data_IF_180566627651
#
_entry.id   IF_180566627651
#
_cell.length_a   1.000
_cell.length_b   1.000
_cell.length_c   1.000
_cell.angle_alpha   90.00
_cell.angle_beta   90.00
_cell.angle_gamma   90.00
#
_symmetry.space_group_name_H-M   'P 1'
#
loop_
_entity.id
_entity.type
_entity.pdbx_description
1 polymer ?
#
# COMPACT_ATOMS: atom_id res chain seq x y z
N UNK A 1 -76.77 -20.74 20.80
CA UNK A 1 -76.23 -21.12 19.99
C UNK A 1 -74.72 -20.66 19.61
N UNK A 2 -74.15 -21.99 19.54
CA UNK A 2 -72.37 -21.35 19.58
C UNK A 2 -71.74 -20.79 18.25
N UNK A 3 -70.89 -20.51 18.36
CA UNK A 3 -70.20 -19.46 16.92
C UNK A 3 -68.76 -20.40 16.77
N UNK A 4 -68.55 -21.41 15.51
CA UNK A 4 -67.90 -22.11 15.31
C UNK A 4 -66.71 -21.18 14.77
N UNK A 5 -64.91 -21.61 15.54
CA UNK A 5 -64.11 -20.99 15.33
C UNK A 5 -63.86 -21.00 13.71
N UNK A 6 -63.37 -19.96 12.96
CA UNK A 6 -62.61 -19.85 11.68
C UNK A 6 -61.11 -20.58 11.39
N UNK A 7 -61.32 -21.40 10.91
CA UNK A 7 -59.33 -21.83 10.97
C UNK A 7 -58.82 -20.49 9.80
N UNK A 8 -57.65 -20.24 10.25
CA UNK A 8 -57.03 -19.31 9.67
C UNK A 8 -56.25 -20.54 8.93
N UNK A 9 -55.28 -20.24 7.30
CA UNK A 9 -54.58 -21.84 6.69
C UNK A 9 -53.36 -21.01 6.64
N UNK A 10 -52.42 -22.04 7.60
CA UNK A 10 -51.01 -21.50 7.24
C UNK A 10 -50.30 -21.06 5.72
N UNK A 11 -49.56 -20.35 5.82
CA UNK A 11 -49.20 -19.78 4.67
C UNK A 11 -48.21 -20.70 3.69
N UNK A 12 -48.32 -21.30 2.50
CA UNK A 12 -47.38 -22.23 1.90
C UNK A 12 -46.07 -21.70 2.19
N UNK A 13 -44.62 -22.61 2.42
CA UNK A 13 -43.35 -22.12 2.45
C UNK A 13 -43.18 -21.83 0.63
N UNK A 14 -42.49 -20.89 1.02
CA UNK A 14 -41.91 -20.06 0.09
C UNK A 14 -40.87 -20.44 -0.93
N UNK A 15 -40.30 -21.39 -1.53
CA UNK A 15 -39.26 -21.84 -1.79
C UNK A 15 -38.42 -20.72 -2.74
N UNK A 16 -37.10 -20.30 -1.84
CA UNK A 16 -36.24 -19.35 -2.81
C UNK A 16 -35.25 -20.30 -3.71
N UNK A 17 -35.62 -20.36 -5.18
CA UNK A 17 -34.75 -20.93 -5.67
C UNK A 17 -33.34 -19.74 -6.54
N UNK A 18 -32.05 -20.33 -6.64
CA UNK A 18 -31.80 -19.82 -7.31
C UNK A 18 -30.33 -19.51 -6.37
N UNK A 19 -29.31 -20.62 -6.06
CA UNK A 19 -28.06 -20.24 -5.53
C UNK A 19 -27.33 -18.99 -7.18
N UNK A 20 -27.08 -18.54 -6.66
CA UNK A 20 -25.66 -17.60 -7.61
C UNK A 20 -24.57 -17.86 -7.67
N UNK A 21 -24.13 -18.54 -8.84
CA UNK A 21 -22.62 -19.13 -8.42
C UNK A 21 -21.62 -18.06 -8.23
N UNK A 22 -20.71 -17.89 -7.52
CA UNK A 22 -19.46 -17.06 -6.96
C UNK A 22 -18.91 -16.55 -8.12
N UNK A 23 -19.05 -15.31 -9.22
CA UNK A 23 -18.17 -15.20 -9.62
C UNK A 23 -16.73 -15.17 -9.18
N UNK A 24 -15.68 -16.22 -9.86
CA UNK A 24 -14.62 -16.31 -9.28
C UNK A 24 -13.62 -14.58 -9.97
N UNK A 25 -13.71 -13.87 -9.04
CA UNK A 25 -12.73 -12.67 -9.58
C UNK A 25 -11.55 -13.82 -9.70
N UNK A 26 -10.85 -13.44 -10.91
CA UNK A 26 -9.95 -13.93 -11.21
C UNK A 26 -8.88 -12.27 -11.32
N UNK A 27 -8.30 -12.07 -9.81
CA UNK A 27 -7.18 -11.13 -9.66
C UNK A 27 -6.17 -11.03 -10.33
N UNK A 28 -5.73 -10.29 -10.88
CA UNK A 28 -5.10 -10.17 -12.16
C UNK A 28 -3.97 -9.68 -10.85
N UNK A 29 -2.60 -10.26 -10.92
CA UNK A 29 -1.43 -9.66 -10.12
C UNK A 29 -1.45 -8.33 -10.47
N UNK A 30 -1.51 -7.37 -9.19
CA UNK A 30 -1.42 -5.69 -9.46
C UNK A 30 -0.53 -5.32 -10.16
N UNK A 31 -0.37 -4.55 -11.02
CA UNK A 31 0.77 -4.25 -12.07
C UNK A 31 1.41 -3.03 -10.76
N UNK A 32 1.91 -3.95 -10.42
CA UNK A 32 3.05 -2.50 -9.49
C UNK A 32 3.60 -1.17 -10.36
N UNK A 33 3.73 -1.14 -11.33
CA UNK A 33 4.64 -0.11 -12.18
C UNK A 33 6.03 -0.16 -12.30
N UNK A 34 6.47 -1.44 -12.14
CA UNK A 34 8.56 -1.87 -12.08
C UNK A 34 9.00 -0.96 -11.35
N UNK A 35 8.48 -0.47 -10.52
CA UNK A 35 9.21 0.09 -9.35
C UNK A 35 10.15 -0.51 -8.63
N UNK A 36 11.15 -0.22 -7.56
CA UNK A 36 11.81 -0.75 -6.45
C UNK A 36 11.12 -1.76 -5.81
N UNK A 37 10.18 -1.74 -5.62
CA UNK A 37 9.25 -2.40 -4.51
C UNK A 37 9.01 -3.92 -5.56
N UNK A 38 8.28 -3.64 -7.02
CA UNK A 38 8.27 -4.86 -7.30
C UNK A 38 9.33 -5.26 -8.43
N UNK A 39 10.83 -4.86 -7.86
CA UNK A 39 11.56 -5.82 -8.06
C UNK A 39 12.51 -6.48 -6.54
N UNK A 40 11.41 -5.75 -5.10
CA UNK A 40 11.56 -6.22 -4.23
C UNK A 40 10.63 -7.79 -3.84
N UNK A 41 9.87 -6.99 -3.96
CA UNK A 41 8.18 -8.24 -4.01
C UNK A 41 7.57 -8.94 -4.81
N UNK A 42 7.87 -8.32 -6.06
CA UNK A 42 7.54 -9.41 -7.17
C UNK A 42 8.56 -10.93 -7.78
N UNK A 43 8.04 -11.76 -7.30
CA UNK A 43 8.61 -12.80 -7.93
C UNK A 43 8.88 -13.18 -9.32
N UNK A 44 9.98 -13.10 -9.59
CA UNK A 44 10.08 -13.39 -11.12
C UNK A 44 9.27 -14.24 -11.79
N UNK A 45 8.18 -14.36 -11.95
CA UNK A 45 7.43 -14.84 -13.27
C UNK A 45 8.51 -14.98 -14.42
N UNK A 46 9.57 -16.59 -15.31
CA UNK A 46 9.74 -16.24 -15.99
C UNK A 46 9.07 -15.60 -17.42
N UNK A 47 9.16 -14.30 -18.20
CA UNK A 47 8.35 -13.92 -19.30
C UNK A 47 8.48 -15.11 -20.18
N UNK A 48 7.67 -16.18 -20.42
CA UNK A 48 8.02 -17.12 -21.85
C UNK A 48 8.36 -16.04 -22.76
N UNK A 49 9.99 -16.24 -23.61
CA UNK A 49 10.09 -16.10 -24.63
C UNK A 49 9.55 -15.76 -25.61
N UNK A 50 8.81 -14.84 -26.30
CA UNK A 50 7.99 -14.86 -27.35
C UNK A 50 9.06 -14.79 -28.42
N UNK A 51 9.77 -15.88 -29.09
CA UNK A 51 10.65 -15.72 -30.11
C UNK A 51 10.23 -15.02 -31.55
N UNK A 52 11.44 -14.08 -31.50
CA UNK A 52 11.53 -12.92 -32.94
C UNK A 52 11.03 -13.90 -34.04
N UNK A 53 10.27 -13.46 -34.40
CA UNK A 53 9.94 -13.53 -36.07
C UNK A 53 10.54 -12.75 -36.86
N UNK A 54 12.02 -12.78 -37.78
CA UNK A 54 12.40 -11.83 -38.69
C UNK A 54 11.58 -12.07 -39.69
N UNK A 55 11.32 -10.60 -40.58
CA UNK A 55 10.18 -11.14 -41.31
C UNK A 55 11.64 -10.62 -42.46
N UNK A 56 12.01 -11.86 -43.39
CA UNK A 56 12.49 -11.60 -44.73
C UNK A 56 11.26 -11.27 -45.60
N UNK A 57 12.03 -9.83 -45.89
CA UNK A 57 11.23 -8.92 -47.25
C UNK A 57 11.82 -8.21 -48.01
N UNK A 58 12.02 -7.76 -49.71
CA UNK A 58 13.05 -7.05 -49.87
C UNK A 58 12.66 -5.36 -49.58
N UNK A 59 14.54 -5.14 -49.92
CA UNK A 59 14.73 -3.61 -50.01
C UNK A 59 13.31 -3.01 -50.79
N UNK A 60 13.10 -1.80 -50.86
CA UNK A 60 12.41 -0.93 -51.33
C UNK A 60 12.84 0.77 -50.96
N UNK A 61 13.44 1.67 -51.54
CA UNK A 61 13.55 2.74 -51.92
C UNK A 61 13.49 3.75 -50.65
N UNK A 62 14.95 4.65 -50.93
CA UNK A 62 14.76 5.77 -50.11
C UNK A 62 13.48 7.10 -50.71
N UNK A 63 13.29 7.81 -49.95
CA UNK A 63 12.12 8.94 -49.57
C UNK A 63 13.04 9.92 -48.65
N UNK A 64 13.82 10.86 -49.26
CA UNK A 64 14.70 12.03 -48.95
C UNK A 64 13.36 12.51 -47.66
N UNK A 65 13.56 12.50 -47.01
CA UNK A 65 12.77 13.43 -45.84
C UNK A 65 13.23 14.69 -45.40
N UNK A 66 13.14 15.50 -45.49
CA UNK A 66 13.85 16.96 -44.61
C UNK A 66 14.20 16.70 -43.51
N UNK A 67 15.40 17.41 -42.86
CA UNK A 67 16.03 17.56 -41.67
C UNK A 67 15.35 18.49 -40.75
N UNK A 68 14.33 19.12 -41.36
CA UNK A 68 13.93 20.33 -39.97
C UNK A 68 12.88 20.17 -38.91
N UNK A 69 12.11 18.84 -38.97
CA UNK A 69 11.25 18.57 -37.85
C UNK A 69 11.02 17.06 -37.07
N UNK A 70 12.19 17.54 -36.16
CA UNK A 70 12.64 16.77 -35.09
C UNK A 70 11.89 17.43 -34.00
N UNK A 71 10.31 17.50 -34.12
CA UNK A 71 9.80 17.28 -32.83
C UNK A 71 10.09 16.46 -31.56
N UNK A 72 11.68 16.94 -30.59
CA UNK A 72 11.49 16.13 -29.55
C UNK A 72 10.06 16.12 -28.78
N UNK A 73 9.61 14.91 -28.70
CA UNK A 73 8.69 14.45 -28.04
C UNK A 73 9.10 14.35 -26.85
N UNK A 74 9.33 15.43 -25.75
CA UNK A 74 9.52 15.13 -24.46
C UNK A 74 9.22 14.15 -23.70
N UNK A 75 10.23 12.99 -23.65
CA UNK A 75 9.47 11.79 -23.33
C UNK A 75 8.57 12.05 -21.81
N UNK A 76 7.18 11.72 -22.05
CA UNK A 76 6.25 11.50 -21.12
C UNK A 76 7.31 11.42 -19.84
N UNK A 77 7.47 12.24 -19.01
CA UNK A 77 8.23 11.94 -17.43
C UNK A 77 7.17 11.02 -16.94
N UNK A 78 7.44 9.98 -16.20
CA UNK A 78 6.85 8.46 -15.84
C UNK A 78 5.67 9.22 -15.32
N UNK A 79 4.19 9.21 -15.22
CA UNK A 79 3.04 10.11 -14.75
C UNK A 79 3.55 9.71 -13.53
N UNK A 80 3.73 10.51 -12.12
CA UNK A 80 3.59 10.33 -11.00
C UNK A 80 2.13 9.38 -10.65
N UNK A 81 1.95 8.43 -10.10
CA UNK A 81 0.71 7.87 -10.22
C UNK A 81 0.30 8.67 -9.23
N UNK A 82 -1.03 9.49 -9.57
CA UNK A 82 -1.14 10.72 -8.53
C UNK A 82 -2.10 9.72 -7.02
N UNK A 83 -1.84 10.09 -5.97
CA UNK A 83 -2.33 9.56 -4.87
C UNK A 83 -3.96 9.17 -5.05
N UNK A 84 -4.28 8.63 -5.08
CA UNK A 84 -5.64 7.84 -4.84
C UNK A 84 -6.48 9.30 -3.98
N UNK A 85 -7.35 10.46 -3.58
CA UNK A 85 -7.20 11.68 -2.91
C UNK A 85 -8.08 11.00 -1.46
N UNK A 86 -8.90 9.93 -1.32
CA UNK A 86 -9.32 9.26 -0.24
C UNK A 86 -7.91 9.20 0.38
N UNK A 87 -6.76 8.67 0.30
CA UNK A 87 -5.69 8.37 1.00
C UNK A 87 -5.02 9.75 1.40
N UNK A 88 -5.52 11.24 1.22
CA UNK A 88 -5.04 12.39 1.52
C UNK A 88 -5.42 12.68 2.84
N UNK A 89 -4.13 12.84 3.31
CA UNK A 89 -4.33 13.44 4.79
C UNK A 89 -5.35 14.64 4.99
N UNK A 90 -5.88 14.20 6.36
CA UNK A 90 -7.47 15.17 6.99
C UNK A 90 -7.59 15.11 8.15
N UNK A 91 -8.72 16.16 8.99
CA UNK A 91 -8.58 16.09 9.99
C UNK A 91 -9.92 15.25 10.03
N UNK A 92 -10.40 14.17 10.46
CA UNK A 92 -11.96 13.50 10.52
C UNK A 92 -12.45 13.30 11.83
N UNK A 93 -13.68 12.94 12.26
CA UNK A 93 -14.33 12.72 13.28
C UNK A 93 -13.74 11.25 13.86
N UNK A 94 -13.24 10.96 15.35
CA UNK A 94 -12.63 9.76 15.75
C UNK A 94 -13.86 9.22 16.87
N UNK A 95 -14.18 8.64 16.68
CA UNK A 95 -15.31 7.81 17.89
C UNK A 95 -14.40 6.66 18.83
N UNK A 96 -13.18 6.59 18.54
CA UNK A 96 -12.86 5.38 19.47
C UNK A 96 -12.25 5.56 20.76
N UNK A 97 -12.01 4.90 21.69
CA UNK A 97 -11.25 5.26 22.85
C UNK A 97 -10.26 6.05 23.24
N UNK A 98 -8.99 5.61 22.76
CA UNK A 98 -7.52 6.10 22.80
C UNK A 98 -8.00 7.16 23.31
N UNK A 99 -6.65 7.58 23.70
CA UNK A 99 -6.37 8.75 24.58
C UNK A 99 -5.42 9.66 23.49
N UNK A 100 -5.69 10.96 23.57
CA UNK A 100 -4.98 12.11 22.33
C UNK A 100 -3.30 11.64 22.63
N UNK A 101 -2.80 11.36 20.98
CA UNK A 101 -1.79 11.27 21.23
C UNK A 101 -1.12 9.80 20.89
N UNK A 102 -2.10 8.91 20.79
CA UNK A 102 -1.85 8.07 20.35
C UNK A 102 -1.86 7.64 19.16
N UNK A 103 -1.13 7.13 18.34
CA UNK A 103 -1.29 6.10 17.15
C UNK A 103 -2.27 5.38 16.72
N UNK A 104 -3.08 4.50 16.51
CA UNK A 104 -4.12 3.66 15.57
C UNK A 104 -4.24 3.54 14.05
N UNK A 105 -3.57 2.44 13.80
CA UNK A 105 -3.14 2.10 12.64
C UNK A 105 -4.15 0.82 12.14
N UNK A 106 -5.21 1.04 11.59
CA UNK A 106 -6.50 0.39 10.76
C UNK A 106 -5.93 -0.30 9.49
N UNK A 107 -5.43 -1.52 9.57
CA UNK A 107 -4.63 -2.40 8.64
C UNK A 107 -5.59 -2.50 7.45
N UNK A 108 -6.72 -3.03 7.64
CA UNK A 108 -8.19 -3.31 6.47
C UNK A 108 -8.04 -2.04 5.81
N UNK A 109 -8.04 -1.06 6.43
CA UNK A 109 -9.17 0.01 5.88
C UNK A 109 -7.62 0.81 5.07
N UNK A 110 -6.33 0.50 5.74
CA UNK A 110 -5.03 1.41 5.61
C UNK A 110 -5.21 2.71 5.62
N UNK A 111 -5.37 3.16 7.10
CA UNK A 111 -5.28 4.46 7.54
C UNK A 111 -4.83 4.27 8.65
N UNK A 112 -3.53 5.50 9.24
CA UNK A 112 -3.28 5.74 10.11
C UNK A 112 -3.82 6.87 11.09
N UNK A 113 -4.56 6.59 11.95
CA UNK A 113 -4.91 8.06 12.72
C UNK A 113 -3.85 8.57 14.20
N UNK A 114 -3.75 9.73 13.99
CA UNK A 114 -2.81 10.03 15.12
C UNK A 114 -4.46 10.55 16.25
N UNK A 115 -4.84 10.37 17.34
CA UNK A 115 -5.73 10.60 18.04
C UNK A 115 -5.60 12.39 17.98
N UNK A 116 -6.65 13.20 18.63
CA UNK A 116 -6.24 14.28 19.13
C UNK A 116 -7.79 14.29 20.00
N UNK A 117 -7.16 15.60 20.81
CA UNK A 117 -8.53 16.26 21.83
C UNK A 117 -9.85 16.56 20.88
N UNK A 118 -10.73 16.66 21.61
CA UNK A 118 -12.32 16.88 20.80
C UNK A 118 -12.41 15.67 19.99
N UNK A 119 -12.26 14.65 19.91
CA UNK A 119 -13.36 13.76 19.66
C UNK A 119 -12.33 13.89 18.16
N UNK A 120 -11.43 14.00 17.52
CA UNK A 120 -10.90 14.34 16.41
C UNK A 120 -9.45 13.27 16.40
N UNK A 121 -9.12 12.90 14.70
CA UNK A 121 -7.99 12.50 14.42
C UNK A 121 -7.50 12.91 13.25
N UNK A 122 -6.11 13.27 13.21
CA UNK A 122 -5.49 13.41 11.85
C UNK A 122 -5.32 11.94 11.30
N UNK A 123 -5.94 11.93 10.18
CA UNK A 123 -6.00 10.47 9.39
C UNK A 123 -4.44 10.79 8.27
N UNK A 124 -4.37 9.79 7.51
CA UNK A 124 -3.11 9.13 7.38
C UNK A 124 -3.40 8.09 6.46
N UNK A 125 -3.27 8.13 4.94
CA UNK A 125 -3.33 7.17 4.04
C UNK A 125 -1.78 6.06 4.39
N UNK A 126 -1.94 5.19 4.48
CA UNK A 126 -0.69 4.12 4.85
C UNK A 126 -1.00 3.33 3.17
N UNK A 127 0.32 2.87 3.14
CA UNK A 127 0.62 0.81 2.67
C UNK A 127 1.04 0.14 4.19
N UNK A 128 0.30 -0.92 3.83
CA UNK A 128 0.63 -1.91 5.00
C UNK A 128 1.15 -3.53 4.59
N UNK A 129 1.44 -4.18 5.26
CA UNK A 129 2.00 -5.52 5.33
C UNK A 129 1.04 -6.51 3.94
N UNK A 130 1.58 -7.34 3.14
CA UNK A 130 1.39 -7.94 2.22
C UNK A 130 0.56 -9.15 3.27
N UNK A 131 -0.52 -10.14 2.27
CA UNK A 131 -0.63 -11.33 2.98
C UNK A 131 -0.09 -12.60 3.59
N UNK A 132 0.36 -12.63 4.68
CA UNK A 132 1.19 -13.39 5.71
C UNK A 132 1.85 -12.38 6.26
N UNK A 133 1.93 -11.23 6.10
CA UNK A 133 3.06 -10.24 7.25
C UNK A 133 2.14 -8.90 7.77
N UNK A 134 0.58 -9.49 7.66
CA UNK A 134 0.36 -8.37 8.83
C UNK A 134 0.06 -8.79 9.95
N UNK A 135 0.01 -8.33 11.26
CA UNK A 135 0.35 -8.55 12.48
C UNK A 135 -0.91 -7.08 13.45
N UNK A 136 -1.08 -7.51 14.40
CA UNK A 136 -2.22 -6.34 15.33
C UNK A 136 -1.26 -6.79 16.54
N UNK A 137 -1.94 -5.83 17.48
CA UNK A 137 -1.23 -5.15 19.05
C UNK A 137 -1.11 -3.96 19.08
N UNK A 138 -0.40 -4.25 20.31
CA UNK A 138 0.17 -2.82 21.08
C UNK A 138 1.84 -2.26 21.29
N UNK A 139 2.54 -1.51 20.26
CA UNK A 139 3.88 -1.13 21.01
C UNK A 139 4.19 0.47 20.95
N UNK A 140 5.19 0.22 21.09
CA UNK A 140 5.62 2.26 21.57
C UNK A 140 6.16 2.46 20.64
N UNK A 141 6.45 3.75 20.19
CA UNK A 141 7.63 4.33 19.36
C UNK A 141 8.95 4.48 20.06
N UNK A 142 10.15 3.74 20.18
CA UNK A 142 11.36 3.30 20.95
C UNK A 142 12.14 4.22 20.09
N UNK A 143 12.02 4.73 18.92
CA UNK A 143 13.29 5.02 18.43
C UNK A 143 13.03 6.52 17.17
N UNK A 144 13.09 7.33 16.92
CA UNK A 144 13.05 8.07 15.55
C UNK A 144 14.25 8.57 14.68
N UNK A 145 14.20 8.16 13.76
CA UNK A 145 15.49 8.86 12.95
C UNK A 145 15.16 9.60 11.12
N UNK A 146 15.77 10.46 11.17
CA UNK A 146 15.35 11.31 9.65
C UNK A 146 16.30 10.51 8.95
N UNK A 147 15.85 10.37 7.51
CA UNK A 147 16.73 9.82 6.51
C UNK A 147 17.16 8.92 7.19
N UNK A 148 16.82 7.82 7.45
CA UNK A 148 17.61 6.30 7.92
C UNK A 148 18.17 5.72 6.97
N UNK A 149 19.39 4.89 7.29
CA UNK A 149 20.26 4.16 6.73
C UNK A 149 18.97 2.84 6.58
N UNK A 150 19.02 2.16 5.67
CA UNK A 150 18.71 0.44 5.38
C UNK A 150 19.26 -0.20 4.92
N UNK A 151 19.25 -1.38 5.81
CA UNK A 151 19.68 -2.59 6.25
C UNK A 151 18.44 -3.71 5.99
N UNK A 152 18.62 -4.40 4.78
CA UNK A 152 17.57 -5.68 4.62
C UNK A 152 18.04 -6.64 5.46
N UNK A 153 17.23 -6.77 6.37
CA UNK A 153 16.19 -8.32 6.68
C UNK A 153 17.63 -9.11 6.77
N UNK A 154 18.08 -9.97 7.34
CA UNK A 154 18.99 -11.24 6.62
C UNK A 154 17.84 -12.41 6.16
N UNK A 155 16.67 -12.61 6.77
CA UNK A 155 15.43 -13.47 5.47
C UNK A 155 15.26 -12.60 4.30
N UNK A 156 15.52 -11.19 4.44
CA UNK A 156 15.08 -10.66 2.77
C UNK A 156 16.05 -10.80 1.79
N UNK A 157 17.58 -11.12 2.31
CA UNK A 157 18.68 -11.13 1.72
C UNK A 157 18.78 -12.49 1.26
N UNK A 158 18.08 -13.66 1.67
CA UNK A 158 18.26 -14.70 2.08
C UNK A 158 17.21 -14.96 0.81
N UNK A 159 16.11 -14.25 0.75
CA UNK A 159 15.03 -14.40 -0.73
C UNK A 159 15.40 -13.50 -1.99
N UNK A 160 16.18 -12.30 -1.99
CA UNK A 160 16.70 -11.79 -2.69
C UNK A 160 17.74 -11.54 -2.26
N UNK A 161 19.01 -12.07 -2.92
CA UNK A 161 20.63 -11.78 -2.94
C UNK A 161 20.70 -10.67 -3.43
N UNK A 162 19.99 -10.51 -4.72
CA UNK A 162 20.48 -9.58 -5.17
C UNK A 162 20.21 -7.83 -4.84
N UNK A 163 19.74 -7.59 -3.33
CA UNK A 163 19.37 -6.63 -2.60
C UNK A 163 20.82 -6.52 -2.10
N UNK A 164 21.27 -4.69 -1.96
CA UNK A 164 22.14 -4.38 -1.74
C UNK A 164 22.36 -4.40 -0.08
N UNK A 165 23.20 -4.60 0.64
CA UNK A 165 23.16 -4.69 2.03
C UNK A 165 23.40 -3.74 2.97
N UNK A 166 23.19 -2.70 2.16
CA UNK A 166 23.37 -1.12 2.82
C UNK A 166 22.95 0.09 1.81
N UNK A 167 22.32 0.64 2.36
CA UNK A 167 21.79 1.88 1.28
C UNK A 167 21.89 2.97 2.63
N UNK A 168 22.27 4.13 2.41
CA UNK A 168 22.39 5.11 3.18
C UNK A 168 20.98 6.08 2.83
N UNK A 169 21.01 6.57 3.73
CA UNK A 169 19.99 7.77 4.31
C UNK A 169 20.03 8.40 2.84
N UNK A 170 18.30 8.76 2.02
CA UNK A 170 18.25 9.62 0.74
C UNK A 170 17.15 9.55 0.21
N UNK A 171 16.47 9.95 -0.88
CA UNK A 171 15.50 10.04 -1.61
C UNK A 171 15.44 8.28 -2.41
N UNK A 172 16.47 7.90 -2.66
CA UNK A 172 15.94 6.57 -3.32
C UNK A 172 16.09 5.42 -1.91
N UNK A 173 16.11 6.18 -0.98
CA UNK A 173 15.93 4.94 -0.16
C UNK A 173 14.95 4.38 0.43
N UNK A 174 14.27 3.26 0.69
CA UNK A 174 13.00 3.03 0.53
C UNK A 174 11.95 3.04 2.04
N UNK A 175 13.02 3.52 3.14
CA UNK A 175 12.73 4.03 4.15
C UNK A 175 12.01 5.79 4.53
N UNK A 176 12.62 6.12 2.75
CA UNK A 176 12.08 7.70 2.93
C UNK A 176 12.90 8.72 4.10
N UNK A 177 11.81 9.77 4.53
CA UNK A 177 12.58 10.95 4.65
C UNK A 177 12.38 10.53 6.62
N UNK A 178 11.66 9.90 7.07
CA UNK A 178 11.87 9.56 8.48
C UNK A 178 11.00 8.09 8.84
N UNK A 179 11.95 7.84 9.56
CA UNK A 179 11.59 6.12 10.24
C UNK A 179 11.10 6.47 11.60
N UNK A 180 10.30 5.47 12.43
CA UNK A 180 9.80 5.50 13.48
C UNK A 180 9.51 4.34 13.93
N UNK A 181 10.46 3.54 14.81
CA UNK A 181 10.84 2.14 15.08
C UNK A 181 10.01 1.72 16.36
N UNK A 182 9.23 0.55 16.21
CA UNK A 182 7.73 -0.04 17.35
C UNK A 182 8.61 -0.68 17.74
N UNK A 183 8.87 -0.74 19.17
CA UNK A 183 9.44 -1.51 20.16
C UNK A 183 10.66 -2.21 20.10
N UNK A 184 11.00 -3.43 20.48
CA UNK A 184 12.05 -3.79 20.08
C UNK A 184 12.17 -4.82 18.55
N UNK A 185 10.78 -4.78 17.77
CA UNK A 185 10.41 -5.64 16.74
C UNK A 185 10.94 -4.54 15.53
N UNK A 186 11.15 -5.77 14.08
CA UNK A 186 12.10 -5.07 12.74
C UNK A 186 10.54 -3.65 12.58
N UNK A 187 9.52 -3.96 12.80
CA UNK A 187 8.17 -3.18 12.46
C UNK A 187 8.62 -1.42 12.46
N UNK A 188 8.10 -0.52 11.86
CA UNK A 188 8.28 0.84 11.34
C UNK A 188 7.00 1.62 11.10
N UNK A 189 6.93 2.79 11.00
CA UNK A 189 6.20 3.50 10.30
C UNK A 189 7.09 4.31 9.53
N UNK A 190 7.26 4.12 8.42
CA UNK A 190 8.41 4.96 7.45
C UNK A 190 8.00 6.23 6.45
N UNK A 191 8.46 6.62 5.74
CA UNK A 191 8.78 7.24 4.10
C UNK A 191 8.53 6.34 3.92
N UNK A 192 8.88 6.91 1.63
CA UNK A 192 8.65 5.62 1.11
C UNK A 192 9.17 6.44 -0.16
N UNK A 193 10.21 6.00 -1.12
CA UNK A 193 10.15 6.54 -2.28
C UNK A 193 9.60 6.03 -3.00
N UNK A 194 8.32 5.71 -2.76
CA UNK A 194 7.29 4.90 -4.16
C UNK A 194 6.07 5.40 -3.35
N UNK A 195 6.04 6.90 -3.51
CA UNK A 195 4.12 7.19 -2.88
C UNK A 195 3.03 6.85 -3.60
N UNK A 196 3.51 6.08 -4.84
CA UNK A 196 2.01 5.02 -5.35
C UNK A 196 1.95 3.87 -4.18
N UNK A 197 2.49 3.48 -3.77
CA UNK A 197 1.90 2.20 -2.84
C UNK A 197 1.22 2.48 -1.64
N UNK A 198 0.99 3.69 -1.30
CA UNK A 198 0.14 3.99 -0.38
C UNK A 198 -1.24 3.62 -0.73
N UNK A 199 -2.13 2.99 0.05
CA UNK A 199 -3.27 2.35 0.07
C UNK A 199 -3.21 0.98 -0.74
N UNK A 200 -2.13 0.30 -0.64
CA UNK A 200 -1.84 -1.19 -1.02
C UNK A 200 -0.98 -2.29 0.47
N UNK A 201 -1.02 -3.16 -0.23
CA UNK A 201 -0.32 -4.20 1.01
C UNK A 201 0.64 -4.76 0.33
N UNK A 202 2.20 -4.19 0.05
CA UNK A 202 3.21 -4.36 -0.30
C UNK A 202 4.65 -4.79 0.82
N UNK A 203 4.55 -4.18 1.92
CA UNK A 203 5.43 -4.34 2.84
C UNK A 203 5.61 -5.74 3.57
N UNK A 204 6.87 -6.00 4.02
CA UNK A 204 6.77 -7.18 5.21
C UNK A 204 6.57 -6.50 6.39
N UNK A 205 5.55 -6.11 6.56
CA UNK A 205 4.64 -5.84 7.66
C UNK A 205 5.24 -4.25 8.40
N UNK A 206 6.14 -3.23 7.97
CA UNK A 206 6.24 -1.91 7.85
C UNK A 206 4.99 -0.86 7.86
N UNK A 207 4.77 -0.13 8.21
CA UNK A 207 3.38 0.52 7.95
C UNK A 207 4.08 2.06 6.68
N UNK A 208 4.30 2.58 5.39
CA UNK A 208 4.62 3.11 4.76
C UNK A 208 3.48 4.31 4.95
N UNK A 209 4.22 5.36 4.66
CA UNK A 209 3.40 6.69 4.62
C UNK A 209 4.42 7.64 3.07
N UNK A 210 3.87 8.67 2.49
CA UNK A 210 4.30 9.70 2.10
C UNK A 210 5.22 10.01 2.74
N UNK A 211 6.48 10.58 2.06
CA UNK A 211 7.41 11.56 3.00
C UNK A 211 6.88 13.04 3.76
N UNK A 212 6.23 13.38 2.97
CA UNK A 212 4.98 14.75 3.81
C UNK A 212 4.13 14.11 4.70
N UNK A 213 4.27 12.92 5.01
CA UNK A 213 3.38 12.63 5.91
C UNK A 213 3.75 12.63 6.85
N UNK A 214 4.80 11.09 6.79
CA UNK A 214 5.59 10.97 8.13
C UNK A 214 6.54 11.68 8.56
N UNK A 215 6.67 12.86 7.90
CA UNK A 215 7.43 14.27 8.18
C UNK A 215 6.10 14.73 9.57
N UNK A 216 5.15 15.43 8.32
CA UNK A 216 4.29 15.60 9.83
C UNK A 216 3.81 14.77 11.23
N UNK A 217 3.96 13.36 11.00
CA UNK A 217 3.49 12.29 11.92
C UNK A 217 4.82 12.80 12.84
N UNK A 218 5.78 12.53 12.48
CA UNK A 218 6.96 12.42 13.09
C UNK A 218 7.23 13.70 14.46
N UNK A 219 6.60 14.96 13.58
CA UNK A 219 6.88 16.41 14.71
C UNK A 219 5.54 15.99 15.20
N UNK A 220 4.79 15.76 15.07
CA UNK A 220 4.09 15.30 16.33
C UNK A 220 3.82 14.64 17.41
N UNK A 221 4.85 13.16 17.08
CA UNK A 221 5.25 12.36 18.03
C UNK A 221 6.06 12.13 18.68
N UNK A 222 6.44 11.50 20.04
CA UNK A 222 7.37 10.91 20.71
C UNK A 222 7.31 9.88 20.88
N UNK A 223 9.58 9.76 21.23
CA UNK A 223 9.31 8.33 21.80
C UNK A 223 8.57 8.10 22.87
N UNK A 224 8.09 6.59 23.14
CA UNK A 224 7.01 6.29 24.20
C UNK A 224 5.81 6.66 23.53
N UNK A 225 5.45 7.36 22.41
CA UNK A 225 3.75 7.37 22.13
C UNK A 225 3.38 6.18 21.49
N UNK A 226 2.46 5.94 22.11
CA UNK A 226 1.65 4.49 22.08
C UNK A 226 1.04 4.06 20.91
N UNK A 227 1.44 2.88 19.86
CA UNK A 227 0.88 2.69 18.73
C UNK A 227 -0.10 1.49 18.95
N UNK A 228 -1.33 1.20 18.44
CA UNK A 228 -2.12 0.24 18.37
C UNK A 228 -2.54 -0.49 16.88
N UNK A 229 -2.25 -1.31 16.79
CA UNK A 229 -2.55 -2.42 15.10
C UNK A 229 -3.71 -2.79 15.48
N UNK A 230 -4.53 -2.62 14.73
CA UNK A 230 -5.41 -3.25 14.59
C UNK A 230 -5.84 -4.48 12.53
#
# INVERSE_FOLDING_TARGET
MPISPQHYGAPAPVTLASAQQPYAYQQQPPNLGGGFLEFLFGGLQPRGGAAMQQPSGPAQMYVHRDPAAIQYQTGAEPSQQALDPRYARQVVSYSGREAPGTIVIDTPQRYLYLVQPGGQAIRYGIGVGRPGFTWAGVKSVTRKAEWPDWRPPAEMLKRRPDLPQFMAGGPDNPLGARAMYLGSSLYRIHGSNEPWTIGTAVSSGCIRMRNEDVTDLYERVKVGTKVIVI
#
